data_IF_468020907704
#
_entry.id   IF_468020907704
#
_cell.length_a   1.000
_cell.length_b   1.000
_cell.length_c   1.000
_cell.angle_alpha   90.00
_cell.angle_beta   90.00
_cell.angle_gamma   90.00
#
_symmetry.space_group_name_H-M   'P 1'
#
loop_
_entity.id
_entity.type
_entity.pdbx_description
1 polymer ?
#
# COMPACT_ATOMS: atom_id res chain seq x y z
N UNK A 1 4.77 -18.82 -41.97
CA UNK A 1 4.45 -17.99 -41.18
C UNK A 1 5.53 -17.60 -40.56
N UNK A 2 6.67 -17.00 -41.04
CA UNK A 2 7.32 -15.79 -39.97
C UNK A 2 6.87 -15.40 -39.16
N UNK A 3 7.44 -15.32 -37.70
CA UNK A 3 6.84 -14.57 -36.63
C UNK A 3 8.66 -13.40 -36.72
N UNK A 4 8.27 -12.33 -37.14
CA UNK A 4 9.52 -11.17 -36.90
C UNK A 4 10.18 -11.77 -35.29
N UNK A 5 11.66 -11.87 -36.21
CA UNK A 5 12.59 -11.97 -34.82
C UNK A 5 12.71 -11.34 -33.85
N UNK A 6 11.98 -9.88 -34.51
CA UNK A 6 11.81 -8.90 -32.85
C UNK A 6 10.79 -9.16 -32.04
N UNK A 7 9.74 -9.99 -32.75
CA UNK A 7 8.68 -10.00 -32.04
C UNK A 7 8.64 -11.11 -30.89
N UNK A 8 9.85 -12.13 -31.30
CA UNK A 8 10.32 -13.02 -30.26
C UNK A 8 11.10 -12.87 -29.36
N UNK A 9 12.08 -11.73 -29.77
CA UNK A 9 13.18 -11.41 -28.77
C UNK A 9 12.00 -10.20 -27.51
N UNK A 10 11.06 -9.77 -28.25
CA UNK A 10 10.55 -8.77 -27.03
C UNK A 10 9.78 -9.47 -26.39
N UNK A 11 9.14 -10.75 -26.83
CA UNK A 11 7.85 -12.06 -26.01
C UNK A 11 8.69 -12.65 -25.00
N UNK A 12 10.41 -12.93 -25.55
CA UNK A 12 11.00 -13.40 -24.41
C UNK A 12 11.17 -12.59 -22.96
N UNK A 13 11.68 -11.11 -23.66
CA UNK A 13 11.73 -10.06 -22.66
C UNK A 13 10.44 -10.02 -21.58
N UNK A 14 9.54 -9.83 -21.97
CA UNK A 14 8.17 -9.65 -21.64
C UNK A 14 7.91 -10.85 -20.75
N UNK A 15 7.98 -12.32 -21.25
CA UNK A 15 7.65 -13.50 -20.14
C UNK A 15 9.13 -13.27 -19.04
N UNK A 16 10.44 -12.95 -19.49
CA UNK A 16 11.25 -12.94 -18.41
C UNK A 16 11.17 -11.60 -17.47
N UNK A 17 10.31 -10.72 -17.95
CA UNK A 17 10.19 -9.40 -16.75
C UNK A 17 8.36 -9.79 -16.02
N UNK A 18 7.71 -10.68 -16.33
CA UNK A 18 6.96 -11.59 -16.09
C UNK A 18 6.92 -12.32 -14.84
N UNK A 19 8.25 -13.44 -15.11
CA UNK A 19 9.13 -13.79 -14.15
C UNK A 19 9.62 -13.46 -13.54
N UNK A 20 10.10 -12.33 -12.94
CA UNK A 20 10.98 -11.85 -12.40
C UNK A 20 10.05 -10.96 -11.24
N UNK A 21 8.55 -10.14 -11.93
CA UNK A 21 8.02 -10.00 -11.28
C UNK A 21 6.94 -11.21 -9.98
N UNK A 22 6.71 -12.34 -10.53
CA UNK A 22 6.26 -13.42 -10.01
C UNK A 22 7.02 -13.56 -8.88
N UNK A 23 8.83 -13.82 -8.85
CA UNK A 23 9.54 -14.42 -7.94
C UNK A 23 9.58 -13.26 -7.07
N UNK A 24 9.56 -11.94 -7.55
CA UNK A 24 9.56 -10.56 -6.44
C UNK A 24 8.11 -11.17 -5.47
N UNK A 25 7.33 -10.87 -6.11
CA UNK A 25 5.83 -11.03 -5.08
C UNK A 25 5.85 -12.18 -4.27
N UNK A 26 6.80 -13.28 -5.04
CA UNK A 26 6.53 -14.46 -4.36
C UNK A 26 7.64 -14.40 -2.67
N UNK A 27 8.54 -14.02 -3.04
CA UNK A 27 9.04 -13.79 -2.23
C UNK A 27 8.71 -12.31 -0.89
N UNK A 28 8.09 -11.41 -1.20
CA UNK A 28 7.58 -10.65 -0.85
C UNK A 28 6.39 -11.38 -0.14
N UNK A 29 5.48 -12.22 -0.28
CA UNK A 29 5.11 -13.05 0.44
C UNK A 29 5.28 -14.08 1.29
N UNK A 30 6.61 -14.52 0.66
CA UNK A 30 7.00 -15.51 1.89
C UNK A 30 7.46 -14.82 3.02
N UNK A 31 8.19 -13.51 2.76
CA UNK A 31 8.76 -13.10 4.12
C UNK A 31 7.93 -12.43 4.73
N UNK A 32 5.98 -12.38 4.21
CA UNK A 32 5.23 -11.64 5.26
C UNK A 32 5.25 -12.80 5.86
N UNK A 33 4.62 -13.66 4.92
CA UNK A 33 4.40 -15.33 5.57
C UNK A 33 4.74 -15.94 6.79
N UNK A 34 6.17 -15.56 6.74
CA UNK A 34 7.38 -16.05 7.76
C UNK A 34 6.99 -15.08 9.04
N UNK A 35 6.96 -13.73 8.89
CA UNK A 35 6.96 -12.58 9.91
C UNK A 35 5.88 -12.81 10.74
N UNK A 36 4.58 -13.29 10.23
CA UNK A 36 3.03 -13.22 10.55
C UNK A 36 2.63 -14.69 11.09
N UNK A 37 3.59 -15.82 10.84
CA UNK A 37 3.62 -17.29 10.89
C UNK A 37 1.96 -17.51 10.60
N UNK A 38 1.74 -17.02 9.32
CA UNK A 38 0.57 -16.92 8.76
C UNK A 38 0.38 -16.65 7.38
N UNK A 39 0.07 -17.54 6.50
CA UNK A 39 -0.43 -17.80 4.97
C UNK A 39 -1.62 -16.54 4.77
N UNK A 40 -2.50 -16.44 5.61
CA UNK A 40 -3.79 -15.65 5.34
C UNK A 40 -3.18 -14.09 5.64
N UNK A 41 -2.60 -13.78 6.57
CA UNK A 41 -2.27 -12.48 6.59
C UNK A 41 -1.61 -11.54 6.16
N UNK A 42 -0.58 -12.10 5.33
CA UNK A 42 -0.44 -11.27 4.07
C UNK A 42 -1.36 -10.68 2.51
N UNK A 43 -2.27 -11.79 2.68
CA UNK A 43 -3.05 -11.80 1.85
C UNK A 43 -4.19 -10.88 2.02
N UNK A 44 -4.79 -10.66 3.09
CA UNK A 44 -5.27 -9.33 3.88
C UNK A 44 -4.74 -7.98 3.48
N UNK A 45 -3.10 -7.96 3.93
CA UNK A 45 -2.54 -6.80 3.44
C UNK A 45 -2.13 -6.10 2.22
N UNK A 46 -2.02 -7.15 1.39
CA UNK A 46 -1.65 -7.13 -0.14
C UNK A 46 -3.29 -6.57 -0.93
N UNK A 47 -4.19 -6.72 -0.21
CA UNK A 47 -5.72 -6.65 -0.40
C UNK A 47 -5.90 -5.16 -0.24
N UNK A 48 -5.11 -4.74 0.73
CA UNK A 48 -5.42 -3.21 1.26
C UNK A 48 -4.25 -2.38 0.17
N UNK A 49 -3.57 -2.40 -0.69
CA UNK A 49 -2.99 -1.71 -1.61
C UNK A 49 -3.66 -1.18 -2.54
N UNK A 50 -4.43 -1.67 -3.32
CA UNK A 50 -5.22 -1.03 -4.27
C UNK A 50 -6.41 -0.28 -3.46
N UNK A 51 -6.73 -0.11 -2.23
CA UNK A 51 -7.60 0.46 -2.23
C UNK A 51 -7.00 1.93 -1.35
N UNK A 52 -5.50 1.43 -0.78
CA UNK A 52 -4.84 2.54 -1.03
C UNK A 52 -4.68 3.76 -1.72
N UNK A 53 -4.22 2.92 -3.07
CA UNK A 53 -4.22 3.69 -4.35
C UNK A 53 -5.26 4.13 -5.03
N UNK A 54 -6.34 4.15 -4.61
CA UNK A 54 -7.59 4.25 -5.29
C UNK A 54 -8.20 6.05 -5.75
N UNK A 55 -7.67 6.73 -3.80
CA UNK A 55 -7.79 8.31 -4.51
C UNK A 55 -6.80 8.23 -5.02
N UNK A 56 -5.45 8.29 -5.14
CA UNK A 56 -4.35 9.41 -5.59
C UNK A 56 -5.14 8.57 -6.84
N UNK A 57 -5.00 7.46 -7.53
CA UNK A 57 -5.48 7.10 -8.73
C UNK A 57 -6.74 7.72 -9.19
N UNK A 58 -7.42 8.31 -8.43
CA UNK A 58 -8.62 8.86 -9.01
C UNK A 58 -8.52 10.47 -9.01
N UNK A 59 -7.35 11.48 -8.46
CA UNK A 59 -7.29 12.48 -8.60
C UNK A 59 -6.42 12.77 -9.81
N UNK A 60 -5.40 11.74 -10.46
CA UNK A 60 -4.42 11.24 -11.43
C UNK A 60 -5.29 11.37 -12.39
N UNK A 61 -6.80 10.84 -12.64
CA UNK A 61 -7.48 10.35 -13.52
C UNK A 61 -8.26 11.39 -14.07
N UNK A 62 -8.82 12.53 -12.65
CA UNK A 62 -9.69 13.66 -12.80
C UNK A 62 -8.76 14.56 -13.77
N UNK A 63 -7.27 14.67 -13.08
CA UNK A 63 -6.31 15.85 -13.51
C UNK A 63 -6.20 15.51 -14.96
N UNK A 64 -6.45 13.90 -16.06
CA UNK A 64 -5.31 13.88 -16.70
C UNK A 64 -4.25 13.75 -16.88
N UNK A 65 -3.40 13.18 -15.52
CA UNK A 65 -2.45 12.89 -15.69
C UNK A 65 -2.08 11.61 -15.88
N UNK A 66 -0.96 11.11 -17.08
CA UNK A 66 -0.72 9.95 -17.50
C UNK A 66 0.16 9.28 -16.32
N UNK A 67 -0.07 8.00 -16.16
CA UNK A 67 1.05 6.90 -15.17
C UNK A 67 2.32 7.17 -16.06
N UNK A 68 3.22 8.21 -15.23
CA UNK A 68 4.44 8.78 -15.63
C UNK A 68 5.59 7.69 -14.83
N UNK A 69 6.99 7.99 -14.76
CA UNK A 69 7.72 7.29 -14.27
C UNK A 69 7.56 7.89 -12.17
N UNK A 70 7.62 9.15 -12.45
CA UNK A 70 7.40 9.54 -10.80
C UNK A 70 5.78 9.64 -10.42
N UNK A 71 4.58 9.30 -11.35
CA UNK A 71 3.55 8.39 -10.70
C UNK A 71 3.68 7.24 -10.36
N UNK A 72 4.61 6.19 -10.81
CA UNK A 72 4.57 5.05 -10.74
C UNK A 72 5.28 4.61 -9.21
N UNK A 73 6.80 5.60 -8.80
CA UNK A 73 7.55 5.85 -8.04
C UNK A 73 6.64 6.32 -7.30
N UNK A 74 5.92 7.34 -6.86
CA UNK A 74 4.85 7.36 -6.09
C UNK A 74 4.25 6.33 -5.11
N UNK A 75 3.14 5.74 -6.26
CA UNK A 75 2.38 4.78 -6.03
C UNK A 75 3.03 3.56 -5.15
N UNK A 76 4.65 3.16 -5.72
CA UNK A 76 4.98 2.28 -4.83
C UNK A 76 5.48 2.33 -3.40
N UNK A 77 6.09 3.48 -3.34
CA UNK A 77 6.69 4.41 -1.99
C UNK A 77 5.37 4.42 -1.38
N UNK A 78 4.27 4.73 -1.73
CA UNK A 78 2.89 4.86 -1.06
C UNK A 78 2.44 2.84 -0.90
N UNK A 79 2.74 2.41 -1.87
CA UNK A 79 2.25 0.62 -1.28
C UNK A 79 3.07 0.32 0.20
N UNK A 80 4.57 0.90 -0.29
CA UNK A 80 5.16 0.36 1.19
C UNK A 80 4.62 0.63 2.40
N UNK A 81 4.58 2.39 2.52
CA UNK A 81 3.94 2.99 3.70
C UNK A 81 2.58 2.18 4.20
N UNK A 82 1.22 1.70 3.13
CA UNK A 82 0.58 1.78 3.35
C UNK A 82 0.51 0.05 4.03
N UNK A 83 1.30 -0.69 3.40
CA UNK A 83 1.81 -2.03 4.30
C UNK A 83 2.04 -1.88 5.73
N UNK A 84 3.21 -1.05 5.89
CA UNK A 84 3.70 -0.86 7.16
C UNK A 84 2.63 -0.31 8.13
N UNK A 85 1.45 0.25 7.98
CA UNK A 85 0.16 1.16 8.92
C UNK A 85 -0.31 -0.24 9.00
N UNK A 86 -1.00 -1.64 8.65
CA UNK A 86 -1.39 -2.92 8.79
C UNK A 86 -0.27 -3.77 9.09
N UNK A 87 0.68 -3.80 9.11
CA UNK A 87 1.51 -4.61 9.94
C UNK A 87 1.42 -4.17 11.19
N UNK A 88 1.67 -3.02 11.69
CA UNK A 88 1.90 -2.68 12.91
C UNK A 88 0.58 -2.94 13.86
N UNK A 89 -0.78 -2.89 13.10
CA UNK A 89 -1.94 -2.94 14.02
C UNK A 89 -1.80 -4.37 14.03
N UNK A 90 -1.35 -5.35 13.23
CA UNK A 90 -1.98 -6.59 12.95
C UNK A 90 -0.50 -7.30 14.47
N UNK A 91 0.18 -6.98 14.30
CA UNK A 91 1.14 -7.28 15.41
C UNK A 91 1.11 -6.54 16.70
N UNK A 92 -0.08 -5.52 16.97
CA UNK A 92 -0.39 -4.81 18.37
C UNK A 92 -1.65 -6.20 18.74
N UNK A 93 -2.11 -6.57 17.52
CA UNK A 93 -3.47 -7.28 17.61
C UNK A 93 -2.86 -8.78 18.13
N UNK A 94 -1.82 -9.52 17.81
CA UNK A 94 -1.02 -10.44 18.25
C UNK A 94 -0.60 -10.49 19.57
N UNK A 95 -0.46 -9.75 20.10
CA UNK A 95 0.13 -8.89 21.54
C UNK A 95 -0.64 -9.14 22.36
N UNK A 96 -1.98 -9.07 22.17
CA UNK A 96 -2.96 -9.58 23.16
C UNK A 96 -3.45 -11.10 23.32
N UNK A 97 -4.10 -11.16 24.71
CA UNK A 97 -4.16 -12.38 25.11
C UNK A 97 -5.08 -13.75 24.02
N UNK A 98 -4.46 -14.58 23.74
CA UNK A 98 -5.68 -15.42 22.70
C UNK A 98 -7.01 -15.47 23.40
N UNK A 99 -7.47 -15.98 24.51
CA UNK A 99 -8.83 -15.66 25.31
C UNK A 99 -9.23 -14.43 25.06
N UNK A 100 -8.85 -13.20 24.57
CA UNK A 100 -9.42 -12.23 24.49
C UNK A 100 -10.15 -12.05 23.21
N UNK A 101 -11.35 -12.15 23.20
CA UNK A 101 -12.29 -12.27 22.23
C UNK A 101 -11.77 -11.05 21.08
N UNK A 102 -12.15 -11.69 19.66
CA UNK A 102 -11.44 -10.94 18.16
C UNK A 102 -11.65 -9.28 18.46
N UNK A 103 -12.90 -9.25 18.73
CA UNK A 103 -13.40 -7.32 18.91
C UNK A 103 -12.61 -6.93 19.34
N UNK A 104 -12.29 -7.32 20.87
CA UNK A 104 -11.84 -6.89 21.94
C UNK A 104 -10.31 -6.56 21.58
N UNK A 105 -9.56 -7.70 20.60
CA UNK A 105 -7.94 -7.50 20.65
C UNK A 105 -8.02 -6.55 19.02
N UNK A 106 -8.87 -6.41 18.25
CA UNK A 106 -9.06 -5.37 17.56
C UNK A 106 -9.24 -4.05 17.94
N UNK A 107 -10.28 -3.92 18.86
CA UNK A 107 -10.45 -2.57 19.79
C UNK A 107 -9.05 -2.13 20.37
N UNK A 108 -8.04 -2.72 20.70
CA UNK A 108 -7.56 -2.64 21.71
C UNK A 108 -6.12 -2.02 21.14
N UNK A 109 -5.80 -3.01 19.69
CA UNK A 109 -4.95 -2.84 18.58
C UNK A 109 -4.77 -1.46 17.86
N UNK A 110 -5.75 -1.30 17.75
CA UNK A 110 -6.72 -0.01 17.32
C UNK A 110 -6.05 1.50 18.22
N UNK A 111 -6.38 1.08 19.45
CA UNK A 111 -6.13 2.62 20.08
C UNK A 111 -5.09 2.60 20.78
N UNK A 112 -3.95 1.37 20.72
CA UNK A 112 -2.93 1.31 21.02
C UNK A 112 -1.94 2.47 19.62
N UNK A 113 -2.21 2.05 18.52
CA UNK A 113 -1.92 2.19 17.28
C UNK A 113 -2.52 3.93 16.63
N UNK A 114 -3.74 3.99 16.98
CA UNK A 114 -4.37 5.43 16.37
C UNK A 114 -3.27 6.91 16.77
N UNK A 115 -2.79 7.03 17.73
CA UNK A 115 -1.88 7.90 17.90
C UNK A 115 -0.80 7.82 16.82
N UNK A 116 -0.23 6.60 17.35
CA UNK A 116 1.33 6.93 16.52
C UNK A 116 1.29 6.78 15.09
N UNK A 117 -0.14 6.16 14.60
CA UNK A 117 -0.44 6.67 12.96
C UNK A 117 -0.61 7.53 12.38
N UNK A 118 -1.56 7.90 13.04
CA UNK A 118 -1.79 9.88 13.37
C UNK A 118 -0.54 10.64 12.70
N UNK A 119 0.57 10.48 14.34
CA UNK A 119 1.87 11.30 14.07
C UNK A 119 2.40 10.67 12.66
N UNK A 120 2.43 9.71 12.70
CA UNK A 120 3.36 9.39 11.30
C UNK A 120 2.85 9.88 9.95
N UNK A 121 1.37 9.76 9.76
CA UNK A 121 0.95 10.11 8.55
C UNK A 121 0.55 11.53 8.12
N UNK A 122 0.28 12.13 9.31
CA UNK A 122 0.59 13.76 9.75
C UNK A 122 1.57 14.26 9.72
N UNK A 123 3.13 14.13 10.02
CA UNK A 123 4.06 14.53 9.87
C UNK A 123 4.13 14.30 8.25
N UNK A 124 4.55 13.07 7.56
CA UNK A 124 4.52 12.95 6.20
C UNK A 124 3.38 13.77 5.69
N UNK A 125 2.41 14.22 5.69
CA UNK A 125 1.61 14.68 4.69
C UNK A 125 1.82 16.52 5.17
N UNK A 126 2.48 16.52 6.53
CA UNK A 126 2.71 18.60 6.69
C UNK A 126 4.21 18.45 5.87
N UNK A 127 5.05 17.13 6.17
CA UNK A 127 6.19 17.76 5.02
C UNK A 127 5.80 17.64 3.72
N UNK A 128 5.51 16.84 3.31
CA UNK A 128 4.55 17.20 1.90
C UNK A 128 4.16 18.95 1.27
N UNK A 129 3.44 19.31 2.58
CA UNK A 129 2.55 20.75 2.03
C UNK A 129 4.00 21.60 1.69
N UNK A 130 4.97 21.95 1.95
CA UNK A 130 5.62 22.80 1.44
C UNK A 130 5.89 22.86 0.03
N UNK A 131 5.97 21.52 -0.47
CA UNK A 131 6.19 20.88 -1.89
C UNK A 131 5.22 21.09 -2.45
N UNK A 132 4.12 21.01 -2.34
CA UNK A 132 2.61 21.10 -3.05
C UNK A 132 2.68 22.71 -3.55
N UNK A 133 3.41 23.86 -2.72
CA UNK A 133 3.30 24.99 -3.17
C UNK A 133 4.53 25.48 -3.90
N UNK A 134 5.36 24.74 -4.48
CA UNK A 134 6.13 24.95 -4.83
C UNK A 134 6.37 25.31 -6.58
N UNK A 135 5.88 24.40 -7.00
CA UNK A 135 5.29 24.83 -8.80
C UNK A 135 3.86 24.30 -8.85
N UNK A 136 3.56 24.45 -9.88
CA UNK A 136 2.32 23.46 -10.39
C UNK A 136 1.18 22.46 -10.29
N UNK A 137 0.21 21.87 -9.89
CA UNK A 137 0.21 20.84 -9.39
C UNK A 137 0.80 19.65 -10.66
N UNK A 138 1.60 18.72 -10.25
CA UNK A 138 1.72 17.41 -11.19
C UNK A 138 2.97 18.31 -12.30
N UNK A 139 3.19 19.35 -11.77
CA UNK A 139 4.50 19.99 -13.25
C UNK A 139 5.86 19.70 -13.01
N UNK A 140 6.11 18.63 -11.72
CA UNK A 140 7.61 18.95 -10.98
C UNK A 140 7.06 16.78 -10.34
N UNK A 141 8.09 16.01 -10.25
CA UNK A 141 8.60 14.64 -10.01
C UNK A 141 8.21 15.21 -8.50
N UNK A 142 8.69 16.03 -7.65
CA UNK A 142 8.46 15.93 -6.32
C UNK A 142 6.87 16.36 -5.92
N UNK A 143 6.49 17.48 -6.39
CA UNK A 143 5.17 17.66 -6.36
C UNK A 143 4.16 16.36 -6.94
N UNK A 144 4.59 16.00 -7.82
CA UNK A 144 3.95 14.49 -8.05
C UNK A 144 3.64 13.44 -6.97
N UNK A 145 4.92 13.24 -6.66
CA UNK A 145 5.00 12.89 -4.93
C UNK A 145 3.96 12.73 -4.32
N UNK A 146 4.65 14.58 -3.53
CA UNK A 146 3.84 14.98 -2.37
C UNK A 146 2.51 14.62 -2.22
N UNK A 147 1.87 14.75 -4.03
CA UNK A 147 0.45 14.73 -4.30
C UNK A 147 0.02 13.05 -3.58
N UNK A 148 0.57 12.28 -4.27
CA UNK A 148 0.61 10.81 -4.51
C UNK A 148 0.20 10.35 -2.80
N UNK A 149 1.52 10.93 -2.20
CA UNK A 149 1.99 10.18 -1.14
C UNK A 149 0.98 10.56 0.23
N UNK A 150 0.43 12.21 0.32
CA UNK A 150 -0.93 12.39 0.93
C UNK A 150 -2.18 12.39 1.28
N UNK A 151 -2.48 11.90 -0.17
CA UNK A 151 -3.83 11.19 -0.54
C UNK A 151 -3.98 9.80 0.04
N UNK A 152 -2.61 9.27 -0.59
CA UNK A 152 -2.59 8.06 -0.21
C UNK A 152 -2.46 7.45 0.99
N UNK A 153 -1.60 8.10 1.85
CA UNK A 153 -1.61 8.09 3.36
C UNK A 153 -3.37 8.47 3.98
N UNK A 154 -3.66 9.09 3.88
CA UNK A 154 -4.91 9.60 3.70
C UNK A 154 -5.67 8.45 4.16
N UNK A 155 -5.85 7.64 3.06
CA UNK A 155 -6.42 6.69 2.14
C UNK A 155 -6.22 5.46 3.42
N UNK A 156 -5.02 5.67 3.25
CA UNK A 156 -4.30 4.58 4.16
C UNK A 156 -4.60 4.77 6.10
N UNK A 157 -4.75 5.45 6.49
CA UNK A 157 -5.07 5.82 7.56
C UNK A 157 -6.56 5.72 7.81
N UNK A 158 -7.56 6.14 6.80
CA UNK A 158 -9.24 5.67 6.91
C UNK A 158 -8.80 4.04 7.01
N UNK A 159 -8.50 3.10 5.75
CA UNK A 159 -8.57 2.33 5.36
C UNK A 159 -7.86 1.14 7.13
N UNK A 160 -6.81 2.20 7.34
CA UNK A 160 -6.49 0.96 8.69
C UNK A 160 -7.04 0.99 9.65
N UNK A 161 -8.38 1.89 9.94
CA UNK A 161 -9.75 1.89 11.28
C UNK A 161 -10.57 1.08 10.80
N UNK A 162 -11.00 1.77 9.10
CA UNK A 162 -12.30 1.12 8.97
C UNK A 162 -11.84 -0.24 8.06
N UNK A 163 -11.30 -0.25 7.09
CA UNK A 163 -10.94 -1.48 6.09
C UNK A 163 -10.75 -2.53 6.55
N UNK A 164 -9.52 -2.65 7.09
CA UNK A 164 -8.44 -3.62 8.09
C UNK A 164 -9.67 -4.51 9.32
N UNK A 165 -9.79 -3.83 10.21
CA UNK A 165 -10.99 -4.56 10.91
C UNK A 165 -12.09 -5.26 10.72
N UNK A 166 -12.95 -4.78 9.36
CA UNK A 166 -14.17 -5.07 8.63
C UNK A 166 -13.24 -6.55 8.20
N UNK A 167 -12.36 -6.76 7.44
CA UNK A 167 -12.17 -7.42 6.74
C UNK A 167 -11.26 -8.22 7.63
N UNK A 168 -11.05 -8.64 8.86
CA UNK A 168 -10.70 -9.32 10.26
C UNK A 168 -12.13 -10.36 10.10
N UNK A 169 -12.84 -9.52 10.64
CA UNK A 169 -14.15 -9.62 11.22
C UNK A 169 -14.85 -10.53 9.95
N UNK A 170 -14.81 -10.46 8.76
CA UNK A 170 -15.67 -10.94 7.52
C UNK A 170 -14.27 -12.24 7.02
N UNK A 171 -13.02 -12.33 7.54
CA UNK A 171 -12.76 -13.60 7.52
C UNK A 171 -12.22 -14.68 8.58
N UNK A 172 -13.03 -14.27 9.62
CA UNK A 172 -12.99 -15.26 10.93
C UNK A 172 -14.26 -15.96 11.13
N UNK A 173 -15.22 -16.06 10.52
CA UNK A 173 -16.44 -17.05 9.77
C UNK A 173 -16.04 -18.23 9.95
#
# INVERSE_FOLDING_TARGET
MFIDPAIEESLNTYNRMLLVLCVAVFLIYSLLAIQFESFFRPLLIISVIPFCAFPPLLVLLAAGIPLTAPVIVGLTVLSGMSVNNYILILDAMDKEPEETPLPERIAAAIEKRFMPLFLSSGTSILASVPILFTSAPFASTPNTLAIIVSLGLLASFVGSFMFLPALLVATQR
#
